data_IF_672953917891
#
_entry.id   IF_672953917891
#
_cell.length_a   1.000
_cell.length_b   1.000
_cell.length_c   1.000
_cell.angle_alpha   90.00
_cell.angle_beta   90.00
_cell.angle_gamma   90.00
#
_symmetry.space_group_name_H-M   'P 1'
#
loop_
_entity.id
_entity.type
_entity.pdbx_description
1 polymer ?
#
# COMPACT_ATOMS: atom_id res chain seq x y z
N UNK A 1 18.26 8.10 30.33
CA UNK A 1 19.68 7.60 29.62
C UNK A 1 18.88 5.86 29.60
N UNK A 2 19.96 5.63 28.36
CA UNK A 2 19.78 3.95 27.41
C UNK A 2 18.87 3.34 26.43
N UNK A 3 19.89 2.76 25.46
CA UNK A 3 19.36 2.61 24.22
C UNK A 3 20.21 1.31 23.62
N UNK A 4 20.02 0.82 22.30
CA UNK A 4 20.57 -0.32 21.72
C UNK A 4 21.23 -0.24 20.19
N UNK A 5 21.46 -1.29 19.17
CA UNK A 5 22.15 -1.24 17.73
C UNK A 5 21.71 -2.06 16.45
N UNK A 6 22.64 -2.42 15.16
CA UNK A 6 22.24 -3.46 14.22
C UNK A 6 23.70 -3.62 13.28
N UNK A 7 23.08 -3.93 11.91
CA UNK A 7 23.96 -4.74 11.07
C UNK A 7 23.92 -4.33 9.81
N UNK A 8 24.99 -5.00 9.03
CA UNK A 8 25.55 -4.27 7.53
C UNK A 8 25.07 -4.53 6.27
N UNK A 9 25.50 -3.93 5.11
CA UNK A 9 24.79 -3.84 3.62
C UNK A 9 25.92 -2.81 2.51
N UNK A 10 25.75 -3.12 1.43
CA UNK A 10 26.03 -1.67 0.59
C UNK A 10 25.60 -0.83 1.09
N UNK A 11 25.49 0.22 1.45
CA UNK A 11 24.64 0.94 2.52
C UNK A 11 24.14 1.97 1.18
N UNK A 12 22.67 2.93 1.48
CA UNK A 12 22.03 3.69 0.52
C UNK A 12 23.09 4.44 0.31
N UNK A 13 24.09 5.04 1.07
CA UNK A 13 25.08 6.33 1.08
C UNK A 13 26.20 6.01 -0.03
N UNK A 14 26.08 4.79 -0.69
CA UNK A 14 27.02 4.53 -1.93
C UNK A 14 26.51 4.96 -3.07
N UNK A 15 25.21 4.78 -3.45
CA UNK A 15 24.61 4.97 -4.27
C UNK A 15 24.40 7.04 -3.96
N UNK A 16 23.26 6.64 -3.11
CA UNK A 16 22.74 8.15 -2.20
C UNK A 16 21.17 8.02 -2.43
N UNK A 17 20.33 8.64 -1.90
CA UNK A 17 18.44 8.40 -2.02
C UNK A 17 18.63 8.73 -3.61
N UNK A 18 18.38 10.16 -3.85
CA UNK A 18 18.64 10.72 -4.49
C UNK A 18 18.77 10.02 -6.37
N UNK A 19 20.00 9.89 -6.33
CA UNK A 19 20.55 9.27 -7.33
C UNK A 19 20.07 7.38 -7.85
N UNK A 20 19.56 7.01 -6.92
CA UNK A 20 18.67 5.51 -6.83
C UNK A 20 17.40 6.32 -7.17
N UNK A 21 16.70 7.52 -6.57
CA UNK A 21 15.71 7.77 -7.32
C UNK A 21 15.34 8.36 -8.99
N UNK A 22 16.19 9.33 -8.79
CA UNK A 22 16.37 9.94 -10.41
C UNK A 22 16.76 9.13 -11.50
N UNK A 23 17.25 7.88 -11.03
CA UNK A 23 18.23 6.89 -12.15
C UNK A 23 16.65 5.90 -12.55
N UNK A 24 15.63 5.88 -11.76
CA UNK A 24 14.44 5.13 -11.75
C UNK A 24 13.15 5.98 -12.42
N UNK A 25 13.71 7.29 -12.02
CA UNK A 25 12.41 8.24 -11.98
C UNK A 25 12.84 8.73 -13.72
N UNK A 26 13.62 9.05 -14.02
CA UNK A 26 13.95 9.59 -15.92
C UNK A 26 13.93 8.74 -16.70
N UNK A 27 13.13 7.47 -16.44
CA UNK A 27 12.49 6.30 -17.43
C UNK A 27 11.16 6.75 -17.84
N UNK A 28 10.17 7.40 -17.06
CA UNK A 28 9.06 7.81 -17.11
C UNK A 28 8.31 8.70 -17.50
N UNK A 29 7.27 9.26 -18.32
CA UNK A 29 7.39 10.25 -18.66
C UNK A 29 5.64 10.61 -18.79
N UNK A 30 5.03 11.34 -18.57
CA UNK A 30 3.69 12.09 -18.56
C UNK A 30 2.74 11.98 -19.56
N UNK A 31 1.74 11.31 -19.81
CA UNK A 31 0.90 11.76 -20.89
C UNK A 31 -0.61 12.18 -21.06
N UNK A 32 -0.79 12.33 -19.95
CA UNK A 32 -1.83 12.36 -19.51
C UNK A 32 -2.85 13.76 -19.21
N UNK A 33 -4.04 14.37 -19.49
CA UNK A 33 -4.22 15.73 -19.40
C UNK A 33 -4.83 15.60 -17.51
N UNK A 34 -4.74 14.52 -17.20
CA UNK A 34 -5.05 14.62 -15.69
C UNK A 34 -3.84 14.96 -15.12
N UNK A 35 -2.79 14.33 -15.35
CA UNK A 35 -1.07 13.62 -15.29
C UNK A 35 -0.07 15.41 -15.04
N UNK A 36 -1.07 16.73 -14.69
CA UNK A 36 0.13 17.51 -14.72
C UNK A 36 1.60 17.37 -14.53
N UNK A 37 1.90 16.34 -13.34
CA UNK A 37 3.28 16.09 -13.43
C UNK A 37 3.47 14.81 -13.12
N UNK A 38 4.65 14.16 -13.90
CA UNK A 38 5.37 12.57 -13.92
C UNK A 38 6.02 12.41 -12.57
N UNK A 39 6.08 11.50 -12.58
CA UNK A 39 7.54 10.54 -11.85
C UNK A 39 8.95 11.11 -11.59
N UNK A 40 9.68 11.73 -11.18
CA UNK A 40 10.71 12.36 -10.91
C UNK A 40 11.14 13.35 -10.13
N UNK A 41 9.99 14.02 -9.03
CA UNK A 41 10.03 14.14 -7.70
C UNK A 41 9.60 13.24 -6.37
N UNK A 42 9.37 13.19 -5.62
CA UNK A 42 8.55 12.28 -4.70
C UNK A 42 6.99 11.90 -4.64
N UNK A 43 6.59 13.14 -5.79
CA UNK A 43 4.96 12.60 -6.37
C UNK A 43 4.67 13.06 -7.57
N UNK A 44 3.76 12.39 -8.23
CA UNK A 44 2.86 12.68 -9.45
C UNK A 44 2.13 13.31 -9.14
N UNK A 45 1.24 14.77 -10.04
CA UNK A 45 0.10 15.47 -10.08
C UNK A 45 -0.96 14.82 -10.80
N UNK A 46 -1.81 14.39 -10.52
CA UNK A 46 -2.94 13.88 -11.30
C UNK A 46 -4.26 14.92 -11.27
N UNK A 47 -5.15 15.23 -12.05
CA UNK A 47 -6.32 16.24 -11.93
C UNK A 47 -7.50 14.99 -12.79
N UNK A 48 -8.24 14.29 -11.48
CA UNK A 48 -9.59 13.81 -12.23
C UNK A 48 -10.33 14.39 -12.32
N UNK A 49 -11.76 14.09 -12.51
CA UNK A 49 -12.97 15.00 -13.31
C UNK A 49 -14.34 13.67 -12.89
N UNK A 50 -15.49 14.45 -12.62
CA UNK A 50 -16.23 13.35 -11.85
C UNK A 50 -16.88 12.26 -12.53
N UNK A 51 -16.58 11.18 -12.01
CA UNK A 51 -16.84 11.31 -10.42
C UNK A 51 -15.43 11.29 -10.15
N UNK A 52 -15.40 11.83 -8.51
CA UNK A 52 -14.34 12.20 -7.65
C UNK A 52 -13.85 10.89 -7.29
N UNK A 53 -12.40 11.53 -7.68
CA UNK A 53 -11.26 9.80 -7.28
C UNK A 53 -11.41 10.41 -5.46
N UNK A 54 -11.57 9.14 -4.88
CA UNK A 54 -11.48 9.02 -3.40
C UNK A 54 -10.71 8.27 -2.90
N UNK A 55 -9.32 8.41 -2.07
CA UNK A 55 -8.65 7.04 -1.22
C UNK A 55 -8.39 7.37 0.23
N UNK A 56 -8.21 6.02 0.25
CA UNK A 56 -7.80 5.89 1.93
C UNK A 56 -7.02 5.23 2.10
N UNK A 57 -6.42 4.71 3.13
CA UNK A 57 -5.06 4.13 3.78
C UNK A 57 -4.93 3.29 5.19
N UNK A 58 -4.61 2.14 4.78
CA UNK A 58 -4.39 0.88 6.31
C UNK A 58 -2.81 0.33 5.99
N UNK A 59 -2.13 1.30 7.06
CA UNK A 59 -0.60 0.90 7.67
C UNK A 59 -1.01 -0.80 8.34
N UNK A 60 -0.74 -1.31 8.63
CA UNK A 60 -0.79 -2.49 9.80
C UNK A 60 0.42 -3.03 10.13
N UNK A 61 1.00 -3.15 11.26
CA UNK A 61 1.97 -3.61 12.13
C UNK A 61 1.90 -4.52 12.74
N UNK A 62 3.06 -5.75 12.61
CA UNK A 62 2.67 -6.63 13.75
C UNK A 62 3.28 -6.35 15.12
N UNK A 63 2.42 -6.64 16.11
CA UNK A 63 3.15 -6.64 17.09
C UNK A 63 1.97 -5.21 17.82
N UNK A 64 1.27 -4.24 16.56
CA UNK A 64 0.66 -3.32 17.30
C UNK A 64 -0.81 -3.47 17.00
N UNK A 65 -1.11 -4.04 15.17
CA UNK A 65 -2.10 -4.03 14.72
C UNK A 65 -2.87 -5.25 14.19
N UNK A 66 -2.40 -6.48 14.93
CA UNK A 66 -2.82 -7.72 15.19
C UNK A 66 -1.22 -8.56 15.81
N UNK A 67 -1.36 -9.73 16.34
CA UNK A 67 -0.48 -11.12 16.62
C UNK A 67 -0.43 -11.98 16.02
N UNK A 68 0.71 -12.58 14.85
CA UNK A 68 0.39 -13.70 14.44
C UNK A 68 -0.05 -15.26 15.29
N UNK A 69 0.11 -15.06 16.86
CA UNK A 69 -0.42 -15.92 17.60
C UNK A 69 -1.88 -16.07 17.72
N UNK A 70 -2.69 -15.06 17.44
CA UNK A 70 -3.55 -15.12 17.39
C UNK A 70 -4.68 -14.93 16.23
N UNK A 71 -3.85 -14.55 14.92
CA UNK A 71 -4.79 -14.19 14.00
C UNK A 71 -3.90 -14.96 12.49
N UNK A 72 -4.37 -15.95 11.92
CA UNK A 72 -3.75 -16.25 11.22
C UNK A 72 -3.43 -15.61 9.66
N UNK A 73 -2.73 -15.55 8.52
CA UNK A 73 -1.97 -14.54 8.05
C UNK A 73 -2.98 -14.25 7.09
N UNK A 74 -3.76 -15.22 6.66
CA UNK A 74 -5.18 -14.91 5.51
C UNK A 74 -5.88 -13.55 6.20
N UNK A 75 -6.05 -13.94 7.42
CA UNK A 75 -7.06 -12.43 7.82
C UNK A 75 -6.77 -11.71 8.24
N UNK A 76 -5.19 -11.64 8.67
CA UNK A 76 -4.33 -10.00 8.18
C UNK A 76 -4.36 -9.30 7.02
N UNK A 77 -4.18 -10.21 5.86
CA UNK A 77 -4.27 -9.48 4.51
C UNK A 77 -6.24 -9.29 4.62
N UNK A 78 -6.76 -9.85 4.72
CA UNK A 78 -8.16 -9.41 4.53
C UNK A 78 -8.44 -8.52 5.66
N UNK A 79 -8.05 -8.27 7.07
CA UNK A 79 -8.75 -7.52 7.91
C UNK A 79 -7.86 -6.12 7.34
N UNK A 80 -6.81 -5.78 7.04
CA UNK A 80 -5.79 -4.98 6.62
C UNK A 80 -6.60 -4.27 5.03
N UNK A 81 -7.01 -5.00 3.83
CA UNK A 81 -7.82 -4.68 2.82
C UNK A 81 -8.84 -4.23 2.90
N UNK A 82 -10.25 -4.70 3.94
CA UNK A 82 -11.42 -4.03 4.12
C UNK A 82 -10.82 -3.14 4.82
N UNK A 83 -10.14 -2.68 6.00
CA UNK A 83 -10.27 -1.22 6.54
C UNK A 83 -9.94 -0.06 5.91
N UNK A 84 -8.97 -0.84 4.42
CA UNK A 84 -8.52 0.43 3.17
C UNK A 84 -9.89 0.24 2.40
N UNK A 85 -10.38 -0.20 2.22
CA UNK A 85 -11.52 0.07 1.43
C UNK A 85 -12.87 0.71 2.03
N UNK A 86 -12.93 0.01 3.39
CA UNK A 86 -14.16 0.98 4.23
C UNK A 86 -13.65 2.44 4.85
N UNK A 87 -12.23 2.83 4.30
CA UNK A 87 -12.08 4.33 4.65
C UNK A 87 -12.79 4.95 3.24
N UNK A 88 -12.98 4.22 2.14
CA UNK A 88 -13.18 4.93 0.99
C UNK A 88 -15.00 4.60 0.72
N UNK A 89 -15.13 3.24 1.17
CA UNK A 89 -16.91 3.40 2.08
C UNK A 89 -17.38 4.09 2.75
N UNK A 90 -17.08 4.50 3.36
CA UNK A 90 -17.09 5.51 4.68
C UNK A 90 -17.56 7.07 4.21
N UNK A 91 -16.90 7.41 3.09
CA UNK A 91 -17.33 8.44 2.02
C UNK A 91 -18.36 8.37 0.93
N UNK A 92 -18.71 7.40 1.54
CA UNK A 92 -20.00 7.06 0.68
C UNK A 92 -19.41 6.69 -1.21
N UNK A 93 -18.43 6.89 -0.98
CA UNK A 93 -17.64 6.02 -2.53
C UNK A 93 -17.06 4.89 -2.74
N UNK A 94 -17.47 4.00 -4.17
CA UNK A 94 -17.19 2.94 -3.99
C UNK A 94 -15.59 2.02 -4.44
N UNK A 95 -15.07 1.67 -3.38
CA UNK A 95 -13.60 1.60 -3.81
C UNK A 95 -13.82 0.79 -4.99
N UNK A 96 -12.75 0.89 -5.78
CA UNK A 96 -12.04 0.30 -7.18
C UNK A 96 -11.09 -0.74 -7.20
N UNK A 97 -10.07 0.27 -6.16
CA UNK A 97 -8.72 -0.40 -6.64
C UNK A 97 -7.72 -0.47 -5.46
N UNK A 98 -6.74 -1.41 -5.08
CA UNK A 98 -6.34 -1.12 -3.78
C UNK A 98 -4.48 -1.60 -4.53
N UNK A 99 -3.69 -0.84 -3.98
CA UNK A 99 -2.27 -1.22 -4.05
C UNK A 99 -1.45 -1.14 -2.50
N UNK A 100 -0.71 -2.41 -2.65
CA UNK A 100 -0.64 -3.10 -1.43
C UNK A 100 1.12 -2.87 -1.31
N UNK A 101 1.59 -2.57 -0.04
CA UNK A 101 3.03 -2.17 0.18
C UNK A 101 3.64 -3.44 1.56
N UNK A 102 3.96 -4.32 1.24
CA UNK A 102 4.24 -5.52 2.20
C UNK A 102 5.98 -5.89 2.59
N UNK A 103 6.25 -5.22 4.03
CA UNK A 103 7.29 -5.23 4.60
C UNK A 103 7.37 -7.03 5.15
N UNK A 104 8.34 -8.01 4.56
CA UNK A 104 8.46 -9.18 5.47
C UNK A 104 9.87 -9.45 5.55
N UNK A 105 9.73 -9.73 6.90
CA UNK A 105 11.17 -10.46 7.62
C UNK A 105 11.12 -11.77 6.84
N UNK A 106 12.49 -12.37 7.16
CA UNK A 106 12.89 -13.83 7.15
C UNK A 106 12.47 -14.76 7.47
N UNK A 107 11.31 -14.73 8.46
CA UNK A 107 10.56 -15.61 9.05
C UNK A 107 9.52 -16.16 7.99
N UNK A 108 9.02 -15.84 6.99
CA UNK A 108 8.41 -16.14 5.89
C UNK A 108 8.40 -16.43 4.84
N UNK A 109 7.82 -17.86 4.58
CA UNK A 109 8.15 -18.06 3.24
C UNK A 109 7.11 -17.63 2.11
N UNK A 110 7.07 -18.12 1.01
CA UNK A 110 6.25 -18.35 -0.75
C UNK A 110 4.98 -18.23 0.21
N UNK A 111 4.50 -19.46 0.41
CA UNK A 111 3.16 -19.97 1.40
C UNK A 111 2.89 -19.19 2.38
N UNK A 112 3.54 -18.06 3.31
CA UNK A 112 2.61 -17.50 3.85
C UNK A 112 2.50 -16.14 2.97
N UNK A 113 3.51 -15.92 2.54
CA UNK A 113 3.27 -15.09 1.47
C UNK A 113 1.56 -14.90 1.11
N UNK A 114 1.32 -16.18 0.20
CA UNK A 114 0.10 -16.34 -0.24
C UNK A 114 -0.64 -16.45 0.35
N UNK A 115 -0.99 -17.30 1.35
CA UNK A 115 -2.16 -16.59 2.42
C UNK A 115 -2.26 -15.55 3.08
N UNK A 116 -1.45 -14.05 2.55
CA UNK A 116 -1.83 -13.18 3.33
C UNK A 116 -2.56 -12.55 2.13
N UNK A 117 -1.99 -13.24 0.88
CA UNK A 117 -2.84 -12.59 -0.65
C UNK A 117 -4.15 -13.10 -0.93
N UNK A 118 -4.13 -14.14 -0.87
CA UNK A 118 -5.32 -15.28 -0.83
C UNK A 118 -6.46 -14.46 0.59
N UNK A 119 -5.85 -13.78 1.49
CA UNK A 119 -7.16 -12.65 2.18
C UNK A 119 -7.30 -11.19 1.54
N UNK A 120 -6.51 -11.01 1.17
CA UNK A 120 -6.34 -9.54 0.26
C UNK A 120 -7.11 -9.60 -0.84
N UNK A 121 -7.12 -10.76 -1.83
CA UNK A 121 -7.70 -11.35 -2.85
C UNK A 121 -9.34 -11.09 -2.53
N UNK A 122 -9.41 -11.61 -1.67
CA UNK A 122 -10.59 -12.32 -1.05
C UNK A 122 -11.41 -11.05 -0.37
N UNK A 123 -10.84 -10.21 0.14
CA UNK A 123 -11.18 -9.28 0.50
C UNK A 123 -11.68 -8.38 -0.83
N UNK A 124 -11.03 -7.71 -1.66
CA UNK A 124 -11.48 -7.14 -2.91
C UNK A 124 -12.07 -8.08 -3.81
N UNK A 125 -12.08 -8.95 -4.23
CA UNK A 125 -13.57 -9.83 -5.00
C UNK A 125 -14.52 -9.68 -4.26
N UNK A 126 -15.06 -9.55 -2.99
CA UNK A 126 -16.06 -9.28 -2.18
C UNK A 126 -16.84 -8.07 -2.08
N UNK A 127 -15.76 -7.01 -3.18
CA UNK A 127 -16.78 -5.37 -3.26
C UNK A 127 -16.25 -4.96 -4.86
N UNK A 128 -15.72 -6.09 -5.68
CA UNK A 128 -15.29 -5.93 -6.75
C UNK A 128 -14.46 -5.00 -7.20
N UNK A 129 -13.21 -4.64 -6.35
CA UNK A 129 -11.99 -4.16 -6.56
C UNK A 129 -10.76 -5.00 -7.08
N UNK A 130 -10.17 -3.94 -7.66
CA UNK A 130 -8.73 -4.76 -8.43
C UNK A 130 -7.76 -4.53 -7.51
N UNK A 131 -6.98 -5.28 -7.57
CA UNK A 131 -5.48 -5.34 -6.65
C UNK A 131 -4.41 -4.41 -7.91
N UNK A 132 -4.23 -3.42 -8.02
CA UNK A 132 -3.49 -2.43 -8.95
C UNK A 132 -1.84 -1.97 -8.89
N UNK A 133 -0.86 -2.65 -7.49
CA UNK A 133 0.01 -2.26 -7.19
C UNK A 133 0.54 -3.04 -6.04
N UNK A 134 1.46 -3.80 -6.12
CA UNK A 134 1.96 -4.65 -4.95
C UNK A 134 3.85 -4.20 -5.30
N UNK A 135 4.03 -3.78 -3.56
CA UNK A 135 5.41 -3.29 -3.14
C UNK A 135 6.06 -4.53 -2.30
N UNK A 136 7.16 -5.01 -2.00
CA UNK A 136 7.10 -5.76 -1.48
C UNK A 136 8.54 -5.63 -1.22
N UNK A 137 9.04 -4.95 0.10
CA UNK A 137 10.21 -4.86 0.74
C UNK A 137 10.60 -6.02 2.62
N UNK A 138 12.09 -5.82 2.49
CA UNK A 138 12.87 -6.23 3.56
C UNK A 138 12.10 -5.59 4.98
N UNK A 139 12.05 -6.39 6.13
CA UNK A 139 11.40 -6.23 7.23
C UNK A 139 12.58 -6.41 8.31
N UNK A 140 12.85 -5.69 9.08
CA UNK A 140 13.56 -6.51 9.85
C UNK A 140 12.98 -6.81 11.51
N UNK A 141 11.32 -6.32 11.56
CA UNK A 141 10.58 -6.82 12.67
C UNK A 141 9.53 -7.44 12.71
N UNK A 142 9.45 -7.50 11.68
CA UNK A 142 8.07 -8.71 11.37
C UNK A 142 7.12 -8.56 10.14
N UNK A 143 5.84 -8.77 10.30
CA UNK A 143 4.85 -8.46 8.89
C UNK A 143 4.34 -7.13 8.95
N UNK A 144 4.86 -6.42 8.05
CA UNK A 144 4.22 -4.55 7.90
C UNK A 144 3.23 -4.82 6.40
N UNK A 145 2.07 -4.50 6.59
CA UNK A 145 0.92 -4.30 5.52
C UNK A 145 0.72 -3.35 5.03
N UNK A 146 0.57 -2.47 4.16
CA UNK A 146 -0.24 -1.34 3.85
C UNK A 146 -1.06 -1.12 3.00
N UNK A 147 -1.89 -1.03 3.09
CA UNK A 147 -2.64 -1.24 2.11
C UNK A 147 -3.54 0.50 1.46
N UNK A 148 -3.48 0.78 0.22
CA UNK A 148 -4.50 1.84 0.10
C UNK A 148 -5.55 1.74 -1.20
N UNK A 149 -6.24 2.02 -0.39
CA UNK A 149 -7.86 1.95 -1.28
C UNK A 149 -8.06 3.11 -2.22
N UNK A 150 -8.27 3.15 -3.60
CA UNK A 150 -8.66 3.69 -4.43
C UNK A 150 -10.62 3.94 -4.84
N UNK A 151 -10.91 4.95 -5.08
CA UNK A 151 -12.41 4.58 -5.46
C UNK A 151 -12.79 5.90 -6.43
N UNK A 152 -14.45 6.01 -6.49
CA UNK A 152 -14.75 6.89 -6.97
C UNK A 152 -15.85 7.34 -6.14
N UNK A 153 -16.84 8.54 -5.89
CA UNK A 153 -18.15 8.91 -5.89
C UNK A 153 -18.55 10.10 -6.10
N UNK A 154 -19.71 10.29 -6.66
CA UNK A 154 -20.37 11.60 -6.95
C UNK A 154 -20.20 12.78 -5.87
N UNK A 155 -20.00 14.00 -6.62
CA UNK A 155 -19.82 15.50 -5.76
C UNK A 155 -20.78 15.85 -4.79
N UNK A 156 -22.03 15.31 -5.21
CA UNK A 156 -23.50 15.57 -4.09
C UNK A 156 -23.67 14.73 -3.31
N UNK A 157 -22.92 12.94 -3.57
CA UNK A 157 -23.25 12.01 -2.50
C UNK A 157 -22.36 11.78 -1.74
N UNK A 158 -20.89 12.14 -1.81
CA UNK A 158 -19.74 11.81 -0.81
C UNK A 158 -19.95 12.82 0.78
N UNK A 159 -19.87 11.26 1.77
CA UNK A 159 -20.49 12.12 2.90
C UNK A 159 -18.94 12.41 3.63
N UNK A 160 -19.03 13.10 4.80
CA UNK A 160 -18.06 13.49 6.08
C UNK A 160 -18.73 12.89 6.99
#
# INVERSE_FOLDING_TARGET
MNNKKGMPKTPISELGKYKLIDRISARFISSNESTLQGVGDDASVACFRDPLTVSGQKLSLEGVDFDLCYFPLKFVGYKTAIHAMGQVMAMNAVPLQLMVCAGLSQRFYVEDTDEIFLGIEAAAKRYGADVTAVDIQSSYTGLTLSVTAIGEGDAGLLTR
#
